data_IF_436384633546
#
_entry.id   IF_436384633546
#
_cell.length_a   1.000
_cell.length_b   1.000
_cell.length_c   1.000
_cell.angle_alpha   90.00
_cell.angle_beta   90.00
_cell.angle_gamma   90.00
#
_symmetry.space_group_name_H-M   'P 1'
#
loop_
_entity.id
_entity.type
_entity.pdbx_description
1 polymer ?
#
# COMPACT_ATOMS: atom_id res chain seq x y z
N UNK A 1 15.29 17.50 -21.50
CA UNK A 1 15.79 16.39 -21.14
C UNK A 1 16.33 16.60 -19.70
N UNK A 2 15.68 17.55 -19.10
CA UNK A 2 15.33 17.58 -17.46
C UNK A 2 14.25 16.84 -16.79
N UNK A 3 14.71 16.20 -15.64
CA UNK A 3 13.53 15.59 -14.89
C UNK A 3 12.99 16.28 -13.92
N UNK A 4 11.91 16.28 -13.17
CA UNK A 4 11.51 17.11 -12.31
C UNK A 4 12.52 16.20 -10.76
N UNK A 5 13.02 14.92 -11.00
CA UNK A 5 13.91 14.41 -10.33
C UNK A 5 15.89 14.79 -9.78
N UNK A 6 15.47 15.15 -11.31
CA UNK A 6 17.16 15.62 -11.52
C UNK A 6 17.11 17.22 -10.54
N UNK A 7 16.36 18.01 -10.03
CA UNK A 7 16.84 18.73 -9.22
C UNK A 7 17.71 18.92 -7.91
N UNK A 8 17.44 17.04 -7.45
CA UNK A 8 17.75 17.02 -6.18
C UNK A 8 18.93 16.32 -5.96
N UNK A 9 19.93 16.02 -7.27
CA UNK A 9 21.15 14.92 -7.59
C UNK A 9 22.36 16.20 -8.08
N UNK A 10 23.52 15.33 -8.16
CA UNK A 10 24.33 16.20 -7.97
C UNK A 10 24.91 16.54 -9.43
N UNK A 11 25.86 17.62 -9.91
CA UNK A 11 25.13 17.98 -11.24
C UNK A 11 25.83 17.34 -11.95
N UNK A 12 27.09 16.52 -11.76
CA UNK A 12 27.85 15.31 -12.87
C UNK A 12 26.96 14.19 -13.26
N UNK A 13 25.96 13.90 -11.97
CA UNK A 13 25.34 12.63 -12.54
C UNK A 13 24.03 12.94 -13.39
N UNK A 14 23.09 14.33 -13.29
CA UNK A 14 22.68 15.04 -14.16
C UNK A 14 23.35 15.12 -15.67
N UNK A 15 24.24 15.67 -15.77
CA UNK A 15 24.94 15.68 -17.15
C UNK A 15 24.93 14.37 -17.88
N UNK A 16 25.76 13.10 -16.89
CA UNK A 16 25.75 12.16 -17.49
C UNK A 16 23.96 11.12 -18.11
N UNK A 17 23.03 11.48 -17.12
CA UNK A 17 22.09 11.25 -17.40
C UNK A 17 21.43 11.83 -18.93
N UNK A 18 21.36 13.45 -19.03
CA UNK A 18 21.23 13.94 -19.91
C UNK A 18 21.81 13.18 -21.28
N UNK A 19 22.99 12.98 -20.60
CA UNK A 19 23.90 12.60 -21.87
C UNK A 19 23.24 11.17 -22.97
N UNK A 20 22.97 10.66 -22.11
CA UNK A 20 22.78 8.75 -21.92
C UNK A 20 21.08 9.03 -22.50
N UNK A 21 20.01 9.60 -21.92
CA UNK A 21 18.53 10.17 -22.52
C UNK A 21 18.92 10.95 -23.77
N UNK A 22 19.59 11.52 -24.56
CA UNK A 22 20.33 12.05 -25.82
C UNK A 22 20.49 10.69 -26.61
N UNK A 23 20.89 10.14 -26.62
CA UNK A 23 21.85 8.80 -26.98
C UNK A 23 20.31 8.13 -27.45
N UNK A 24 19.78 7.58 -26.76
CA UNK A 24 18.99 6.53 -26.50
C UNK A 24 17.57 7.39 -27.32
N UNK A 25 17.20 8.42 -27.09
CA UNK A 25 16.50 9.12 -28.36
C UNK A 25 16.88 9.57 -29.48
N UNK A 26 17.89 9.90 -29.70
CA UNK A 26 18.56 9.67 -31.08
C UNK A 26 18.80 8.03 -31.95
N UNK A 27 19.14 7.19 -31.15
CA UNK A 27 19.07 6.33 -31.59
C UNK A 27 17.79 5.40 -31.97
N UNK A 28 16.55 5.83 -31.06
CA UNK A 28 15.32 5.56 -31.19
C UNK A 28 14.57 6.48 -32.64
N UNK A 29 14.79 7.62 -32.82
CA UNK A 29 14.76 8.86 -33.90
C UNK A 29 15.31 8.12 -35.14
N UNK A 30 16.31 7.96 -34.80
CA UNK A 30 17.35 7.40 -36.33
C UNK A 30 16.19 5.94 -36.62
N UNK A 31 16.11 4.84 -35.71
CA UNK A 31 15.48 3.20 -35.91
C UNK A 31 14.17 3.96 -36.88
N UNK A 32 13.03 4.51 -36.21
CA UNK A 32 11.76 4.84 -36.45
C UNK A 32 12.00 5.46 -37.92
N UNK A 33 12.87 6.37 -37.81
CA UNK A 33 13.14 7.03 -39.89
C UNK A 33 13.39 5.84 -40.49
N UNK A 34 14.01 4.88 -40.42
CA UNK A 34 14.57 3.94 -41.11
C UNK A 34 12.72 2.85 -41.63
N UNK A 35 12.11 2.86 -40.53
CA UNK A 35 10.75 1.78 -40.44
C UNK A 35 9.98 2.56 -41.49
N UNK A 36 9.85 3.82 -41.32
CA UNK A 36 9.04 4.75 -42.06
C UNK A 36 9.26 5.07 -43.28
N UNK A 37 10.59 4.78 -43.42
CA UNK A 37 11.43 5.05 -44.67
C UNK A 37 10.34 3.67 -45.97
N UNK A 38 11.50 2.21 -44.95
CA UNK A 38 10.53 1.23 -45.42
C UNK A 38 9.70 0.68 -45.65
N UNK A 39 8.48 1.35 -44.74
CA UNK A 39 7.36 0.78 -45.29
C UNK A 39 6.45 2.17 -46.40
N UNK A 40 7.39 3.37 -46.15
CA UNK A 40 6.84 3.98 -47.27
C UNK A 40 7.55 3.72 -48.74
N UNK A 41 8.28 2.99 -48.55
CA UNK A 41 9.01 2.19 -50.20
C UNK A 41 7.93 0.49 -50.41
N UNK A 42 7.70 0.43 -49.64
CA UNK A 42 6.82 -0.94 -49.63
C UNK A 42 5.39 -0.33 -50.03
N UNK A 43 4.66 0.34 -49.38
CA UNK A 43 3.78 1.33 -50.35
C UNK A 43 3.72 1.40 -51.74
N UNK A 44 4.95 2.31 -51.90
CA UNK A 44 5.21 3.24 -53.29
C UNK A 44 5.60 1.54 -53.99
N UNK A 45 6.01 0.79 -53.63
CA UNK A 45 6.09 -0.68 -54.89
C UNK A 45 4.81 -1.55 -54.73
N UNK A 46 3.91 -1.80 -53.86
CA UNK A 46 2.43 -2.63 -53.98
C UNK A 46 1.93 -1.27 -54.97
N UNK A 47 1.99 0.20 -54.61
CA UNK A 47 0.88 0.26 -55.71
C UNK A 47 1.90 1.15 -57.24
N UNK A 48 2.65 0.83 -57.33
CA UNK A 48 3.88 1.02 -58.71
C UNK A 48 3.46 0.29 -59.55
N UNK A 49 3.10 0.52 -61.02
CA UNK A 49 3.10 -0.38 -62.41
C UNK A 49 4.61 -0.53 -63.09
N UNK A 50 4.46 -1.91 -63.34
CA UNK A 50 5.96 -1.61 -63.88
C UNK A 50 5.37 -1.34 -65.13
N UNK A 51 7.19 -0.45 -65.86
CA UNK A 51 7.04 0.09 -67.08
C UNK A 51 6.91 -0.85 -68.12
N UNK A 52 7.40 -1.96 -67.69
CA UNK A 52 7.15 -3.40 -68.41
C UNK A 52 5.69 -4.70 -68.60
N UNK A 53 4.55 -3.92 -67.92
CA UNK A 53 3.53 -4.63 -67.39
C UNK A 53 3.03 -4.69 -69.17
N UNK A 54 2.29 -5.91 -69.11
CA UNK A 54 1.81 -6.25 -70.06
C UNK A 54 0.11 -5.00 -70.12
N UNK A 55 -0.73 -4.71 -70.78
CA UNK A 55 -2.21 -4.34 -71.16
C UNK A 55 -3.24 -5.05 -69.87
N UNK A 56 -3.20 -6.18 -70.14
CA UNK A 56 -3.32 -7.04 -69.20
C UNK A 56 -3.19 -6.64 -67.73
N UNK A 57 -1.90 -5.81 -67.24
CA UNK A 57 -2.17 -5.89 -66.08
C UNK A 57 -2.61 -5.00 -65.34
N UNK A 58 -3.30 -4.04 -66.03
CA UNK A 58 -4.06 -2.69 -65.63
C UNK A 58 -5.40 -3.51 -65.59
N UNK A 59 -5.83 -4.56 -66.42
CA UNK A 59 -7.49 -5.57 -66.07
C UNK A 59 -7.07 -6.65 -65.56
N UNK A 60 -6.02 -7.39 -65.14
CA UNK A 60 -6.21 -7.99 -64.10
C UNK A 60 -6.02 -8.09 -62.39
N UNK A 61 -7.00 -7.89 -61.60
CA UNK A 61 -7.26 -7.69 -60.33
C UNK A 61 -6.42 -8.48 -59.64
N UNK A 62 -5.92 -9.93 -59.97
CA UNK A 62 -5.23 -10.33 -59.11
C UNK A 62 -4.09 -10.27 -59.17
N UNK A 63 -3.08 -9.67 -60.35
CA UNK A 63 -1.51 -9.25 -59.39
C UNK A 63 -1.62 -8.40 -59.39
N UNK A 64 -2.58 -7.22 -59.00
CA UNK A 64 -2.43 -6.23 -58.28
C UNK A 64 -2.07 -6.20 -57.02
N UNK A 65 -3.34 -7.32 -57.02
CA UNK A 65 -3.48 -8.04 -55.34
C UNK A 65 -1.96 -8.69 -54.71
N UNK A 66 -1.69 -9.29 -55.62
CA UNK A 66 -0.31 -10.38 -54.87
C UNK A 66 0.33 -8.83 -54.35
N UNK A 67 0.99 -8.25 -55.12
CA UNK A 67 1.92 -7.15 -54.66
C UNK A 67 1.50 -6.08 -53.39
N UNK A 68 0.00 -6.03 -53.00
CA UNK A 68 -0.39 -5.43 -52.24
C UNK A 68 -0.46 -6.89 -50.92
N UNK A 69 -0.44 -7.83 -51.22
CA UNK A 69 -0.53 -8.81 -50.18
C UNK A 69 0.92 -8.84 -50.01
N UNK A 70 1.93 -8.91 -50.34
CA UNK A 70 3.15 -9.07 -50.14
C UNK A 70 3.71 -8.01 -49.53
N UNK A 71 3.29 -6.45 -49.80
CA UNK A 71 3.43 -5.52 -48.74
C UNK A 71 2.95 -5.71 -47.43
N UNK A 72 1.53 -5.95 -47.34
CA UNK A 72 0.97 -6.33 -46.44
C UNK A 72 2.07 -6.97 -45.38
N UNK A 73 2.00 -8.45 -45.81
CA UNK A 73 3.06 -9.11 -45.03
C UNK A 73 4.38 -8.46 -44.68
N UNK A 74 5.07 -7.88 -45.60
CA UNK A 74 6.70 -7.00 -45.00
C UNK A 74 5.93 -5.95 -44.04
N UNK A 75 5.12 -5.05 -44.08
CA UNK A 75 5.11 -4.25 -43.31
C UNK A 75 4.44 -5.04 -41.87
N UNK A 76 3.65 -6.33 -41.83
CA UNK A 76 3.57 -6.92 -40.28
C UNK A 76 4.46 -7.27 -39.45
N UNK A 77 6.05 -7.52 -40.89
CA UNK A 77 7.04 -8.48 -40.12
C UNK A 77 7.62 -7.03 -39.45
N UNK A 78 7.70 -5.52 -39.99
CA UNK A 78 8.29 -4.72 -39.74
C UNK A 78 7.51 -4.38 -38.52
N UNK A 79 6.78 -4.06 -38.19
CA UNK A 79 5.68 -4.49 -36.96
C UNK A 79 6.15 -5.09 -36.09
N UNK A 80 6.00 -6.54 -36.48
CA UNK A 80 6.65 -7.49 -35.40
C UNK A 80 8.16 -7.32 -34.88
N UNK A 81 8.59 -7.10 -35.89
CA UNK A 81 10.41 -6.72 -35.40
C UNK A 81 10.17 -5.78 -34.31
N UNK A 82 9.91 -4.60 -34.68
CA UNK A 82 9.86 -3.39 -33.77
C UNK A 82 9.63 -3.74 -32.54
N UNK A 83 8.16 -4.20 -32.75
CA UNK A 83 7.46 -4.39 -31.33
C UNK A 83 8.25 -5.41 -30.31
N UNK A 84 8.56 -6.31 -31.47
CA UNK A 84 10.09 -7.48 -30.32
C UNK A 84 10.88 -6.87 -29.73
N UNK A 85 11.51 -6.07 -30.46
CA UNK A 85 13.32 -5.22 -29.97
C UNK A 85 12.46 -4.07 -29.27
N UNK A 86 11.28 -3.52 -29.21
CA UNK A 86 11.08 -2.76 -28.00
C UNK A 86 10.84 -3.77 -26.36
N UNK A 87 9.87 -4.37 -27.12
CA UNK A 87 9.88 -5.73 -25.55
C UNK A 87 10.79 -5.95 -25.61
N UNK A 88 11.82 -6.09 -25.96
CA UNK A 88 13.28 -7.24 -25.00
C UNK A 88 13.96 -6.44 -24.88
N UNK A 89 13.59 -5.23 -24.52
CA UNK A 89 14.52 -3.82 -23.99
C UNK A 89 13.67 -3.84 -22.07
N UNK A 90 12.50 -4.53 -21.76
CA UNK A 90 11.46 -4.60 -21.04
C UNK A 90 11.62 -5.94 -20.38
N UNK A 91 11.20 -6.62 -21.30
CA UNK A 91 11.36 -8.42 -21.29
C UNK A 91 12.72 -8.99 -21.78
N UNK A 92 13.84 -9.15 -21.26
CA UNK A 92 14.92 -9.80 -21.31
C UNK A 92 14.78 -11.11 -20.14
N UNK A 93 16.31 -12.19 -20.79
CA UNK A 93 16.20 -13.29 -20.13
C UNK A 93 16.81 -12.90 -18.91
N UNK A 94 17.21 -11.67 -18.31
CA UNK A 94 17.50 -11.34 -17.00
C UNK A 94 16.46 -10.86 -16.21
N UNK A 95 15.96 -10.42 -16.95
CA UNK A 95 14.21 -10.32 -16.17
C UNK A 95 13.71 -11.36 -15.48
N UNK A 96 14.33 -12.59 -15.68
CA UNK A 96 13.15 -14.00 -14.51
C UNK A 96 14.45 -14.50 -14.07
N UNK A 97 13.84 -14.47 -13.24
CA UNK A 97 14.79 -15.97 -11.98
C UNK A 97 13.77 -17.07 -11.77
N UNK A 98 14.58 -17.80 -11.86
CA UNK A 98 13.94 -19.56 -11.03
C UNK A 98 13.47 -19.32 -10.02
N UNK A 99 12.84 -20.29 -10.04
CA UNK A 99 11.21 -20.33 -8.90
C UNK A 99 12.05 -20.32 -7.48
N UNK A 100 13.29 -20.76 -7.12
CA UNK A 100 14.16 -21.01 -5.92
C UNK A 100 14.35 -19.66 -5.47
N UNK A 101 14.99 -18.65 -6.33
CA UNK A 101 15.41 -17.55 -5.89
C UNK A 101 14.59 -16.38 -6.17
N UNK A 102 13.25 -16.61 -6.29
CA UNK A 102 12.34 -15.65 -6.48
C UNK A 102 11.90 -16.20 -4.29
N UNK A 103 11.21 -17.37 -4.57
CA UNK A 103 11.15 -18.05 -3.31
C UNK A 103 12.21 -17.21 -2.00
N UNK A 104 13.66 -17.37 -2.56
CA UNK A 104 14.86 -17.13 -1.30
C UNK A 104 14.74 -15.47 -1.36
N UNK A 105 13.80 -14.52 -2.00
CA UNK A 105 13.92 -13.16 -1.87
C UNK A 105 12.62 -12.98 -0.78
N UNK A 106 11.35 -13.96 -0.51
CA UNK A 106 10.62 -13.81 0.73
C UNK A 106 11.15 -14.73 1.72
N UNK A 107 11.88 -15.41 1.88
CA UNK A 107 12.58 -16.03 2.97
C UNK A 107 12.24 -15.59 4.57
N UNK A 108 11.87 -15.99 5.43
CA UNK A 108 11.89 -14.91 6.87
C UNK A 108 12.59 -15.09 7.75
N UNK A 109 13.04 -13.79 7.95
CA UNK A 109 14.50 -13.59 8.85
C UNK A 109 13.82 -13.81 10.91
N UNK A 110 14.92 -14.17 11.17
CA UNK A 110 14.61 -14.02 12.55
C UNK A 110 14.29 -13.15 13.24
N UNK A 111 14.20 -12.38 12.73
CA UNK A 111 12.34 -11.27 13.96
C UNK A 111 11.42 -11.62 13.55
N UNK A 112 10.88 -12.09 12.01
CA UNK A 112 9.68 -12.34 11.47
C UNK A 112 9.50 -13.42 12.22
N UNK A 113 10.35 -14.71 12.25
CA UNK A 113 10.07 -15.71 12.56
C UNK A 113 9.81 -15.60 14.49
N UNK A 114 10.22 -14.58 14.97
CA UNK A 114 9.83 -14.49 16.50
C UNK A 114 8.41 -14.06 16.62
N UNK A 115 8.27 -12.88 15.93
CA UNK A 115 6.71 -12.30 16.02
C UNK A 115 5.82 -13.29 15.64
N UNK A 116 5.95 -14.24 14.43
CA UNK A 116 5.21 -15.12 13.87
C UNK A 116 4.69 -15.79 15.49
N UNK A 117 5.36 -16.40 16.65
CA UNK A 117 5.21 -17.33 17.67
C UNK A 117 4.05 -16.81 18.18
N UNK A 118 3.80 -14.97 18.08
CA UNK A 118 3.01 -14.44 18.94
C UNK A 118 1.79 -14.83 17.94
N UNK A 119 0.43 -15.30 18.83
CA UNK A 119 -0.86 -16.47 18.27
C UNK A 119 -1.93 -15.30 18.33
N UNK A 120 -2.00 -14.06 18.61
CA UNK A 120 -3.03 -12.90 18.78
C UNK A 120 -3.01 -13.11 17.13
N UNK A 121 -4.49 -12.91 17.86
CA UNK A 121 -5.37 -12.71 16.21
C UNK A 121 -5.18 -11.49 15.35
N UNK A 122 -5.04 -10.62 15.61
CA UNK A 122 -4.84 -9.41 14.94
C UNK A 122 -3.70 -8.47 15.82
N UNK A 123 -2.60 -8.33 15.04
CA UNK A 123 -1.69 -6.54 15.45
C UNK A 123 -1.20 -6.72 14.24
N UNK A 124 -0.33 -5.64 13.69
CA UNK A 124 0.07 -4.22 12.83
C UNK A 124 2.07 -4.17 14.06
N UNK A 125 2.64 -4.28 12.41
CA UNK A 125 4.07 -4.60 12.46
C UNK A 125 4.58 -2.90 12.00
N UNK A 126 5.85 -2.69 12.40
CA UNK A 126 6.41 -1.31 11.49
C UNK A 126 7.82 -1.73 11.61
N UNK A 127 8.30 -1.91 10.43
CA UNK A 127 9.97 -2.14 9.79
C UNK A 127 10.91 -0.76 10.01
N UNK A 128 11.36 -0.47 10.76
CA UNK A 128 12.34 0.78 11.05
C UNK A 128 13.51 0.38 9.96
N UNK A 129 13.58 -0.72 9.80
CA UNK A 129 14.95 -0.75 8.86
C UNK A 129 14.80 -0.75 7.31
N UNK A 130 13.60 -0.76 7.03
CA UNK A 130 13.28 -1.02 5.89
C UNK A 130 12.49 0.84 5.37
N UNK A 131 11.97 0.91 4.12
CA UNK A 131 11.28 1.80 3.35
C UNK A 131 9.96 1.11 3.90
N UNK A 132 9.25 1.83 5.32
CA UNK A 132 7.91 1.68 5.71
C UNK A 132 6.78 1.68 4.68
N UNK A 133 7.04 2.60 3.54
CA UNK A 133 5.55 2.43 2.54
C UNK A 133 5.99 2.09 1.54
N UNK A 134 7.16 1.93 0.83
CA UNK A 134 7.19 1.44 -0.70
C UNK A 134 8.10 0.00 -0.33
N UNK A 135 7.99 -0.58 0.97
CA UNK A 135 8.29 -2.49 0.89
C UNK A 135 7.19 -3.24 0.66
N UNK A 136 7.54 -4.31 0.76
CA UNK A 136 6.47 -5.10 -0.21
C UNK A 136 7.25 -6.54 0.43
N UNK A 137 8.32 -6.71 1.23
CA UNK A 137 9.06 -7.72 2.18
C UNK A 137 7.99 -7.57 3.42
N UNK A 138 7.41 -7.07 4.56
CA UNK A 138 6.76 -7.29 5.31
C UNK A 138 5.57 -7.57 5.66
N UNK A 139 4.76 -6.48 4.36
CA UNK A 139 3.44 -7.16 4.64
C UNK A 139 3.80 -8.65 3.70
N UNK A 140 4.24 -9.30 3.36
CA UNK A 140 4.35 -10.62 2.92
C UNK A 140 4.06 -11.92 3.96
N UNK A 141 4.85 -11.34 5.35
CA UNK A 141 4.91 -11.84 6.22
C UNK A 141 3.68 -11.55 7.53
N UNK A 142 3.95 -10.26 7.86
CA UNK A 142 2.90 -9.20 9.22
C UNK A 142 2.00 -8.12 8.24
N UNK A 143 0.98 -8.05 8.92
CA UNK A 143 0.16 -6.57 8.78
C UNK A 143 1.05 -5.51 9.02
N UNK A 144 1.49 -4.77 8.44
CA UNK A 144 1.90 -3.92 8.52
C UNK A 144 1.30 -2.11 8.74
N UNK A 145 1.87 -1.40 9.25
CA UNK A 145 1.18 -0.14 8.88
C UNK A 145 1.51 0.46 8.03
N UNK A 146 2.69 0.56 7.51
CA UNK A 146 2.84 0.89 5.79
C UNK A 146 2.94 -0.27 5.05
N UNK A 147 3.71 -0.49 3.28
CA UNK A 147 3.61 -1.18 2.68
C UNK A 147 3.35 -0.74 1.39
N UNK A 148 3.69 -0.97 0.20
CA UNK A 148 3.87 -1.01 -0.94
C UNK A 148 1.96 -0.67 -1.65
N UNK A 149 1.31 0.22 -1.62
CA UNK A 149 -0.33 0.13 -2.25
C UNK A 149 -0.04 0.97 -3.47
N UNK A 150 -0.51 0.84 -4.44
CA UNK A 150 -0.77 2.34 -5.83
C UNK A 150 -2.12 2.56 -5.50
N UNK A 151 -3.43 1.77 -4.52
CA UNK A 151 -4.38 1.99 -4.43
C UNK A 151 -4.72 2.29 -3.05
N UNK A 152 -3.88 3.23 -2.46
CA UNK A 152 -3.99 3.75 -0.82
C UNK A 152 -5.54 4.35 -0.85
N UNK A 153 -6.34 4.37 -0.01
CA UNK A 153 -7.40 5.30 0.37
C UNK A 153 -6.98 6.64 0.58
N UNK A 154 -7.47 7.41 0.23
CA UNK A 154 -7.12 8.78 0.55
C UNK A 154 -6.96 9.20 2.02
N UNK A 155 -8.17 8.80 2.98
CA UNK A 155 -8.02 8.79 4.32
C UNK A 155 -6.85 8.46 4.59
N UNK A 156 -6.88 7.00 4.81
CA UNK A 156 -5.38 6.26 5.05
C UNK A 156 -3.80 7.67 5.10
N UNK A 157 -4.06 7.96 3.78
CA UNK A 157 -2.76 8.91 3.26
C UNK A 157 -3.02 9.55 4.17
N UNK A 158 -3.85 10.73 4.24
CA UNK A 158 -3.69 11.96 4.79
C UNK A 158 -3.51 11.67 6.25
N UNK A 159 -4.19 10.35 6.78
CA UNK A 159 -3.51 9.77 8.16
C UNK A 159 -1.78 9.48 8.29
N UNK A 160 -1.61 9.33 7.41
CA UNK A 160 -0.05 8.79 7.44
C UNK A 160 0.42 10.41 7.69
N UNK A 161 0.62 11.60 6.22
CA UNK A 161 0.74 12.60 6.14
C UNK A 161 1.04 13.23 7.28
N UNK A 162 -0.39 13.80 8.27
CA UNK A 162 -0.66 14.07 9.09
C UNK A 162 0.29 13.67 10.57
N UNK A 163 -0.14 12.66 10.95
CA UNK A 163 0.27 11.95 11.99
C UNK A 163 1.29 10.62 12.08
N UNK A 164 1.12 9.36 11.43
CA UNK A 164 2.14 8.71 11.03
C UNK A 164 3.33 8.90 11.13
N UNK A 165 3.77 10.04 10.16
CA UNK A 165 4.82 10.51 9.96
C UNK A 165 5.78 11.38 10.93
N UNK A 166 4.79 12.02 11.57
CA UNK A 166 5.40 12.33 12.87
C UNK A 166 5.84 11.82 14.00
N UNK A 167 4.88 10.74 14.37
CA UNK A 167 5.64 9.50 15.20
C UNK A 167 6.79 8.79 15.14
N UNK A 168 6.59 8.29 13.59
CA UNK A 168 7.88 7.55 13.40
C UNK A 168 9.24 8.58 13.72
N UNK A 169 8.87 10.01 12.84
CA UNK A 169 9.87 10.87 13.45
C UNK A 169 10.19 11.15 14.96
N UNK A 170 8.97 10.89 15.99
CA UNK A 170 9.29 10.81 17.00
C UNK A 170 10.09 9.74 17.71
N UNK A 171 9.41 8.56 17.12
CA UNK A 171 10.20 7.66 17.33
C UNK A 171 11.67 7.27 17.04
N UNK A 172 11.76 7.73 15.87
CA UNK A 172 13.47 7.87 15.63
C UNK A 172 14.17 8.81 16.22
N UNK A 173 13.74 9.44 16.98
CA UNK A 173 14.33 10.89 17.42
C UNK A 173 14.56 10.18 19.00
N UNK A 174 13.53 9.37 19.73
CA UNK A 174 13.37 8.98 20.97
C UNK A 174 13.93 7.85 21.51
N UNK A 175 14.49 7.32 20.06
CA UNK A 175 15.22 5.57 20.33
C UNK A 175 16.64 5.82 19.69
N UNK A 176 16.79 7.27 18.76
CA UNK A 176 18.26 7.23 18.81
C UNK A 176 19.53 7.29 19.26
N UNK A 177 19.57 7.27 20.79
CA UNK A 177 20.57 6.56 21.53
C UNK A 177 20.85 5.38 22.11
N UNK A 178 19.24 4.81 21.99
CA UNK A 178 18.80 3.59 22.91
C UNK A 178 19.56 2.71 22.98
N UNK A 179 20.36 1.74 23.31
CA UNK A 179 21.18 0.29 23.35
C UNK A 179 20.70 -0.34 23.86
N UNK A 180 19.40 -0.44 24.54
CA UNK A 180 18.80 -1.57 25.18
C UNK A 180 17.00 -1.66 24.62
N UNK A 181 16.30 -2.68 24.81
CA UNK A 181 15.02 -3.31 24.45
C UNK A 181 14.32 -2.14 25.36
N UNK A 182 14.75 -2.04 26.51
CA UNK A 182 13.92 -1.17 27.34
C UNK A 182 13.70 0.50 27.22
N UNK A 183 15.27 0.89 26.94
CA UNK A 183 15.10 2.38 26.42
C UNK A 183 14.87 2.80 25.25
N UNK A 184 14.80 1.73 24.62
CA UNK A 184 13.89 1.73 23.07
C UNK A 184 12.61 2.01 23.50
N UNK A 185 12.00 0.89 24.24
CA UNK A 185 10.67 1.69 25.03
C UNK A 185 10.06 2.60 25.38
N UNK A 186 10.70 2.99 26.43
CA UNK A 186 10.99 4.20 26.59
C UNK A 186 10.72 5.42 25.84
N UNK A 187 11.61 4.96 24.55
CA UNK A 187 11.66 6.27 23.76
C UNK A 187 10.23 6.00 23.06
N UNK A 188 9.19 5.03 22.80
CA UNK A 188 8.15 5.06 22.16
C UNK A 188 7.32 5.76 22.70
N UNK A 189 7.32 6.20 23.67
CA UNK A 189 6.13 6.66 24.43
C UNK A 189 5.43 7.46 23.39
N UNK A 190 3.93 7.92 23.86
CA UNK A 190 2.95 9.03 22.99
C UNK A 190 3.12 8.74 21.96
N UNK A 191 2.66 7.32 20.96
CA UNK A 191 2.41 7.37 20.12
C UNK A 191 1.17 6.82 19.88
N UNK A 192 0.32 7.67 19.83
CA UNK A 192 -1.41 7.10 20.05
C UNK A 192 -1.84 6.67 18.96
N UNK A 193 -1.39 7.12 17.83
CA UNK A 193 -1.84 6.73 16.46
C UNK A 193 -1.54 5.61 16.15
N UNK A 194 0.45 5.13 16.21
CA UNK A 194 0.41 3.84 16.17
C UNK A 194 -0.14 3.08 17.13
N UNK A 195 -0.57 3.46 18.05
CA UNK A 195 -0.75 2.28 18.80
C UNK A 195 -2.67 2.11 19.38
N UNK A 196 -3.35 3.00 18.38
CA UNK A 196 -4.75 3.11 17.72
C UNK A 196 -4.68 2.37 17.07
N UNK A 197 -3.54 2.12 15.70
CA UNK A 197 -3.48 1.09 14.72
C UNK A 197 -2.92 -0.15 15.41
N UNK A 198 -2.71 -0.18 16.45
CA UNK A 198 -2.64 -1.82 16.95
C UNK A 198 -1.48 -1.47 16.50
N UNK A 199 -0.12 -1.26 16.41
CA UNK A 199 1.03 -1.29 16.29
C UNK A 199 1.75 -2.45 17.45
N UNK A 200 1.90 -3.19 17.55
CA UNK A 200 3.05 -4.30 18.46
C UNK A 200 3.86 -4.26 18.50
N UNK A 201 4.55 -4.77 17.64
CA UNK A 201 5.94 -4.38 17.42
C UNK A 201 6.61 -3.84 16.30
N UNK A 202 7.75 -3.13 16.49
CA UNK A 202 8.95 -2.41 15.56
C UNK A 202 10.09 -3.55 15.32
N UNK A 203 10.58 -3.40 14.05
CA UNK A 203 11.74 -4.05 13.89
C UNK A 203 13.03 -3.21 13.69
N UNK A 204 13.61 -3.27 14.24
CA UNK A 204 14.86 -2.72 14.10
C UNK A 204 15.73 -3.24 13.11
N UNK A 205 16.15 -4.76 12.98
CA UNK A 205 16.80 -4.81 11.99
C UNK A 205 16.49 -6.73 11.81
N UNK A 206 17.13 -7.37 10.35
CA UNK A 206 17.21 -8.62 10.67
C UNK A 206 16.97 -9.62 11.21
N UNK A 207 18.37 -9.52 12.74
CA UNK A 207 18.58 -10.36 13.14
C UNK A 207 18.88 -9.94 14.40
N UNK A 208 17.98 -8.70 14.99
CA UNK A 208 17.56 -8.06 16.03
C UNK A 208 16.19 -8.53 16.42
N UNK A 209 16.16 -8.91 18.15
CA UNK A 209 14.55 -9.47 18.73
C UNK A 209 13.96 -8.36 18.50
N UNK A 210 12.49 -8.18 17.68
CA UNK A 210 11.39 -7.15 18.03
C UNK A 210 11.48 -6.38 18.94
N UNK A 211 10.98 -5.55 19.07
CA UNK A 211 10.40 -4.46 20.48
C UNK A 211 9.08 -4.09 20.73
N UNK A 212 8.56 -5.18 21.45
CA UNK A 212 7.01 -4.70 21.88
C UNK A 212 7.06 -3.27 22.20
N UNK A 213 5.96 -2.66 21.38
CA UNK A 213 4.80 -1.09 22.33
C UNK A 213 4.05 -2.24 23.03
N UNK A 214 4.57 -2.27 24.32
CA UNK A 214 3.22 -2.29 25.36
C UNK A 214 2.09 -1.52 25.74
N UNK A 215 2.30 -0.02 24.86
CA UNK A 215 1.24 1.37 24.93
C UNK A 215 -0.08 0.72 23.52
N UNK A 216 0.28 -0.68 23.06
CA UNK A 216 -0.74 -1.01 21.56
C UNK A 216 -2.51 -0.82 22.43
N UNK A 217 -3.44 -0.72 21.87
CA UNK A 217 -4.32 -0.16 22.31
C UNK A 217 -5.28 -1.95 22.28
N UNK A 218 -4.75 -2.72 21.14
CA UNK A 218 -4.84 -3.84 20.93
C UNK A 218 -6.10 -3.73 19.47
N UNK A 219 -6.34 -4.82 19.19
CA UNK A 219 -7.73 -4.67 17.99
C UNK A 219 -8.96 -3.60 18.37
N UNK A 220 -9.38 -4.09 19.59
CA UNK A 220 -10.33 -2.93 19.57
C UNK A 220 -10.36 -2.75 21.66
N UNK A 221 -10.80 -1.35 21.80
CA UNK A 221 -11.12 -0.78 22.99
C UNK A 221 -12.07 0.18 23.72
N UNK A 222 -12.61 -0.14 24.40
CA UNK A 222 -13.62 0.96 25.19
C UNK A 222 -12.88 2.42 24.93
N UNK A 223 -13.65 3.14 25.00
CA UNK A 223 -13.88 4.92 25.42
C UNK A 223 -14.60 4.91 26.48
N UNK A 224 -14.68 6.61 26.58
CA UNK A 224 -15.29 7.00 28.01
C UNK A 224 -16.10 8.30 27.37
N UNK A 225 -15.33 8.86 26.28
CA UNK A 225 -15.48 10.14 25.78
C UNK A 225 -15.52 10.47 24.23
N UNK A 226 -16.62 11.72 23.84
CA UNK A 226 -16.09 11.78 22.35
C UNK A 226 -15.94 13.26 22.18
N UNK A 227 -15.31 13.39 21.12
CA UNK A 227 -15.55 14.74 20.25
C UNK A 227 -16.03 14.82 19.44
N UNK A 228 -16.92 15.68 18.73
CA UNK A 228 -17.88 15.93 17.63
C UNK A 228 -16.83 16.75 16.93
N UNK A 229 -16.09 16.07 15.67
CA UNK A 229 -15.97 17.39 14.31
C UNK A 229 -16.58 17.78 13.39
N UNK A 230 -16.65 18.59 12.99
CA UNK A 230 -18.32 19.29 11.81
C UNK A 230 -17.38 18.67 10.40
N UNK A 231 -15.77 18.59 10.15
CA UNK A 231 -15.75 18.70 9.02
C UNK A 231 -14.21 17.73 9.10
N UNK A 232 -13.86 16.94 7.41
CA UNK A 232 -13.04 15.94 7.89
C UNK A 232 -11.40 16.60 8.71
N UNK A 233 -11.34 18.14 7.89
CA UNK A 233 -10.11 18.64 8.03
C UNK A 233 -10.34 18.64 9.65
N UNK A 234 -11.31 18.92 10.64
CA UNK A 234 -11.61 19.12 12.01
C UNK A 234 -10.93 18.12 12.67
N UNK A 235 -11.97 16.62 12.03
CA UNK A 235 -11.80 15.50 12.43
C UNK A 235 -9.88 14.68 12.52
N UNK A 236 -9.42 15.36 11.53
CA UNK A 236 -8.16 14.86 11.67
C UNK A 236 -6.68 15.84 12.29
N UNK A 237 -7.46 17.48 13.08
CA UNK A 237 -6.82 17.77 13.36
C UNK A 237 -6.63 17.42 15.00
N UNK A 238 -7.72 17.07 15.45
CA UNK A 238 -8.55 16.75 16.60
C UNK A 238 -8.06 15.79 17.19
N UNK A 239 -7.38 15.04 16.76
CA UNK A 239 -6.25 13.63 16.95
C UNK A 239 -5.72 13.59 17.59
N UNK A 240 -4.56 15.01 17.31
CA UNK A 240 -3.39 15.81 17.80
C UNK A 240 -4.03 16.28 19.58
N UNK A 241 -5.03 16.42 19.72
CA UNK A 241 -5.22 17.30 20.93
C UNK A 241 -6.19 16.17 21.64
N UNK A 242 -6.37 15.20 21.84
CA UNK A 242 -7.01 14.36 22.36
C UNK A 242 -6.54 12.90 22.98
N UNK A 243 -6.35 12.31 24.20
CA UNK A 243 -6.24 11.33 24.35
C UNK A 243 -6.76 10.05 23.80
N UNK A 244 -6.64 9.54 22.52
CA UNK A 244 -7.48 8.53 21.78
C UNK A 244 -7.57 7.32 22.27
N UNK A 245 -6.86 6.46 23.64
CA UNK A 245 -7.29 5.96 24.58
C UNK A 245 -8.80 5.85 25.00
N UNK A 246 -8.98 7.18 25.35
CA UNK A 246 -10.26 7.37 26.46
C UNK A 246 -11.03 8.29 25.64
N UNK A 247 -10.33 8.70 24.68
CA UNK A 247 -11.69 10.06 23.85
C UNK A 247 -11.95 9.46 22.45
N UNK A 248 -12.82 9.15 21.77
CA UNK A 248 -12.85 9.03 20.46
C UNK A 248 -12.97 10.59 19.37
N UNK A 249 -12.88 10.56 18.78
CA UNK A 249 -12.92 11.39 17.57
C UNK A 249 -13.88 11.27 16.75
N UNK A 250 -15.18 11.69 16.38
CA UNK A 250 -16.53 11.28 15.37
C UNK A 250 -16.73 12.43 14.50
N UNK A 251 -16.60 12.23 13.12
CA UNK A 251 -16.97 13.18 12.02
C UNK A 251 -18.61 12.94 11.54
N UNK A 252 -18.85 14.25 11.12
CA UNK A 252 -20.41 14.22 10.81
C UNK A 252 -20.72 13.56 10.15
N UNK A 253 -20.00 12.64 9.12
CA UNK A 253 -20.73 11.36 9.05
C UNK A 253 -21.05 10.44 9.71
N UNK A 254 -20.82 10.41 10.96
CA UNK A 254 -21.32 8.97 11.96
C UNK A 254 -22.12 9.93 12.83
N UNK A 255 -23.31 10.28 11.94
CA UNK A 255 -24.59 10.64 13.04
C UNK A 255 -24.85 9.98 13.98
N UNK A 256 -25.06 8.81 13.64
CA UNK A 256 -25.81 7.50 14.36
C UNK A 256 -24.96 7.37 15.23
N UNK A 257 -23.49 7.32 15.50
CA UNK A 257 -22.59 6.26 16.36
C UNK A 257 -22.56 7.97 17.47
N UNK A 258 -22.70 9.27 16.99
CA UNK A 258 -22.88 10.33 17.84
C UNK A 258 -24.06 10.08 19.05
N UNK A 259 -25.40 9.69 18.29
CA UNK A 259 -26.64 9.65 19.11
C UNK A 259 -26.33 8.43 19.93
N UNK A 260 -25.95 7.58 19.19
CA UNK A 260 -25.68 6.35 20.09
C UNK A 260 -24.70 6.33 21.59
N UNK A 261 -23.60 6.96 21.35
CA UNK A 261 -22.57 7.43 22.40
C UNK A 261 -23.72 8.63 23.48
N UNK A 262 -23.64 9.43 23.12
CA UNK A 262 -24.97 10.35 23.90
C UNK A 262 -26.31 9.60 24.62
N UNK A 263 -26.90 8.36 23.87
CA UNK A 263 -27.46 7.76 24.84
C UNK A 263 -26.87 7.26 25.84
N UNK A 264 -25.72 6.49 25.83
CA UNK A 264 -25.66 5.94 26.35
C UNK A 264 -25.19 6.85 27.64
N UNK A 265 -24.16 7.98 27.71
CA UNK A 265 -23.80 9.27 28.27
C UNK A 265 -24.52 9.84 29.51
N UNK A 266 -26.51 9.67 28.49
CA UNK A 266 -27.32 10.35 29.51
C UNK A 266 -27.95 8.92 30.28
N UNK A 267 -27.51 7.92 30.44
CA UNK A 267 -28.42 6.94 31.28
C UNK A 267 -29.79 6.37 30.87
N UNK A 268 -29.97 6.62 28.88
CA UNK A 268 -31.49 6.22 28.70
C UNK A 268 -30.94 4.68 28.51
N UNK A 269 -32.11 3.90 29.63
CA UNK A 269 -32.50 2.71 29.59
C UNK A 269 -33.52 2.33 28.09
N UNK A 270 -33.08 1.77 27.20
CA UNK A 270 -34.42 1.26 26.25
C UNK A 270 -33.83 -0.41 25.82
N UNK A 271 -34.54 -0.96 26.60
CA UNK A 271 -34.46 -2.22 27.14
C UNK A 271 -34.54 -2.92 25.85
N UNK A 272 -33.54 -3.64 24.82
CA UNK A 272 -33.48 -4.43 24.32
C UNK A 272 -32.58 -5.51 24.27
N UNK A 273 -32.61 -6.65 25.34
CA UNK A 273 -31.70 -7.49 25.52
C UNK A 273 -31.73 -8.19 24.64
N UNK A 274 -30.51 -8.60 23.87
CA UNK A 274 -30.22 -9.67 23.10
C UNK A 274 -30.13 -10.74 24.06
N UNK A 275 -30.77 -11.76 24.33
CA UNK A 275 -30.21 -13.15 24.67
C UNK A 275 -28.77 -13.35 24.52
N UNK A 276 -27.80 -13.37 25.09
CA UNK A 276 -26.88 -14.01 25.48
C UNK A 276 -26.14 -14.78 27.01
N UNK A 277 -26.93 -15.97 27.17
CA UNK A 277 -26.89 -16.74 28.33
C UNK A 277 -25.35 -17.28 27.62
N UNK A 278 -24.33 -17.25 28.34
CA UNK A 278 -23.36 -18.20 28.75
C UNK A 278 -22.35 -17.53 30.05
N UNK A 279 -22.78 -17.36 30.71
CA UNK A 279 -22.40 -17.15 32.40
C UNK A 279 -21.00 -17.73 32.27
N UNK A 280 -19.50 -16.83 32.32
CA UNK A 280 -17.87 -17.36 33.04
C UNK A 280 -18.28 -16.26 33.92
N UNK A 281 -18.70 -17.28 35.64
CA UNK A 281 -18.33 -16.33 36.61
C UNK A 281 -16.85 -16.69 36.68
N UNK A 282 -16.37 -14.95 36.77
CA UNK A 282 -14.68 -14.46 37.36
C UNK A 282 -15.17 -13.79 38.37
N UNK A 283 -14.91 -14.20 39.76
CA UNK A 283 -14.67 -13.88 40.93
C UNK A 283 -13.58 -12.58 41.36
N UNK A 284 -14.12 -11.07 40.81
CA UNK A 284 -13.47 -10.10 40.79
C UNK A 284 -14.16 -8.85 39.96
N UNK A 285 -13.73 -7.71 40.59
CA UNK A 285 -14.41 -6.97 40.18
C UNK A 285 -14.00 -6.48 38.35
N UNK A 286 -15.54 -6.51 37.58
CA UNK A 286 -15.39 -6.99 36.22
C UNK A 286 -15.10 -5.88 35.76
N UNK A 287 -13.88 -5.94 35.39
CA UNK A 287 -13.04 -4.62 34.35
C UNK A 287 -13.42 -4.72 33.23
N UNK A 288 -14.42 -4.11 32.44
CA UNK A 288 -14.71 -3.88 31.32
C UNK A 288 -13.69 -4.01 30.18
N UNK A 289 -13.76 -5.42 29.46
CA UNK A 289 -12.71 -5.67 28.52
C UNK A 289 -13.63 -6.31 27.30
N UNK A 290 -12.80 -5.83 26.13
CA UNK A 290 -12.78 -6.37 24.71
C UNK A 290 -11.94 -7.26 24.50
N UNK A 291 -11.97 -7.96 23.67
CA UNK A 291 -10.74 -8.93 23.62
C UNK A 291 -11.35 -9.59 21.66
N UNK A 292 -10.26 -9.74 20.96
CA UNK A 292 -10.95 -10.16 19.46
C UNK A 292 -10.43 -11.77 19.53
N UNK A 293 -11.45 -12.95 19.46
CA UNK A 293 -11.26 -13.78 19.18
C UNK A 293 -11.21 -14.92 17.95
N UNK A 294 -11.18 -14.00 16.88
CA UNK A 294 -10.98 -14.77 15.65
C UNK A 294 -10.81 -13.48 14.37
N UNK A 295 -9.65 -13.83 13.25
CA UNK A 295 -9.95 -13.09 12.62
C UNK A 295 -9.88 -13.70 10.92
N UNK A 296 -10.88 -13.23 10.49
CA UNK A 296 -11.17 -13.47 9.16
C UNK A 296 -11.12 -12.63 7.82
N UNK A 297 -10.91 -12.73 6.60
CA UNK A 297 -10.93 -11.62 5.66
C UNK A 297 -12.33 -10.98 5.92
N UNK A 298 -13.42 -11.51 5.94
CA UNK A 298 -14.80 -11.40 6.01
C UNK A 298 -15.35 -11.41 7.03
N UNK A 299 -14.69 -11.58 8.43
CA UNK A 299 -15.34 -11.72 9.92
C UNK A 299 -14.79 -11.65 10.76
N UNK A 300 -14.44 -10.87 12.08
CA UNK A 300 -13.81 -10.84 12.94
C UNK A 300 -14.77 -10.94 14.23
N UNK A 301 -14.41 -11.70 14.96
CA UNK A 301 -15.00 -11.92 16.32
C UNK A 301 -14.59 -11.44 17.15
N UNK A 302 -15.26 -11.00 18.33
CA UNK A 302 -15.01 -10.75 19.55
C UNK A 302 -15.27 -11.03 20.76
N UNK A 303 -14.82 -10.74 21.53
CA UNK A 303 -15.80 -11.36 23.19
C UNK A 303 -15.53 -9.96 23.71
N UNK A 304 -17.06 -9.77 24.45
CA UNK A 304 -16.45 -8.44 25.31
C UNK A 304 -17.38 -8.46 26.52
N UNK A 305 -16.75 -8.19 27.95
CA UNK A 305 -17.29 -8.15 29.00
C UNK A 305 -17.75 -7.07 29.50
N UNK A 306 -18.87 -5.74 29.44
CA UNK A 306 -19.26 -4.51 30.15
C UNK A 306 -20.05 -4.67 31.31
N UNK A 307 -19.58 -3.68 32.32
CA UNK A 307 -20.45 -3.37 33.26
C UNK A 307 -21.43 -2.61 32.81
N UNK A 308 -21.44 -1.76 31.91
CA UNK A 308 -22.50 -0.78 31.43
C UNK A 308 -22.46 -0.59 29.75
N UNK A 309 -23.37 -0.21 29.60
CA UNK A 309 -23.16 0.12 28.12
C UNK A 309 -21.94 0.76 27.46
N UNK A 310 -21.04 0.80 26.62
CA UNK A 310 -19.93 0.97 26.15
C UNK A 310 -19.82 1.67 24.76
N UNK A 311 -18.95 2.56 24.25
CA UNK A 311 -18.89 2.48 23.15
C UNK A 311 -17.12 1.85 22.72
N UNK A 312 -17.47 1.03 21.57
CA UNK A 312 -16.00 0.66 21.43
C UNK A 312 -15.38 1.43 20.14
N UNK A 313 -14.25 1.08 20.27
CA UNK A 313 -13.66 1.45 18.59
C UNK A 313 -12.59 0.39 18.33
N UNK A 314 -12.44 0.30 17.04
CA UNK A 314 -11.95 -0.96 16.47
C UNK A 314 -10.32 -0.37 15.82
N UNK A 315 -9.68 -0.73 15.52
CA UNK A 315 -8.05 -0.80 15.31
C UNK A 315 -8.24 -1.20 14.16
N UNK A 316 -9.17 -1.59 12.85
CA UNK A 316 -9.40 -1.51 11.22
C UNK A 316 -9.50 -0.29 10.51
N UNK A 317 -9.19 -0.14 9.54
CA UNK A 317 -9.33 1.15 8.51
C UNK A 317 -10.65 0.98 8.00
N UNK A 318 -12.19 1.58 8.51
CA UNK A 318 -13.29 1.86 8.25
C UNK A 318 -12.90 2.47 6.30
N UNK A 319 -13.66 1.34 5.46
CA UNK A 319 -14.53 1.94 3.95
C UNK A 319 -15.67 1.22 4.00
N UNK A 320 -16.31 2.21 3.16
CA UNK A 320 -17.52 2.18 3.89
C UNK A 320 -18.60 1.38 2.87
N UNK A 321 -17.96 0.87 1.61
CA UNK A 321 -18.58 -0.45 0.85
C UNK A 321 -17.81 -2.02 1.26
N UNK A 322 -17.06 -1.92 2.26
CA UNK A 322 -16.67 -3.27 2.50
C UNK A 322 -16.85 -3.31 4.06
N UNK A 323 -17.50 -2.80 5.01
CA UNK A 323 -18.44 -3.30 6.20
C UNK A 323 -19.38 -3.00 6.06
#
# INVERSE_FOLDING_TARGET
FSGRADAQMQDIIVDALKADRRHILSADALWSMVLIVVTFGLILWAYSVPKSAPKSYESDPHIGNARRMQAMVGICLLVFVNMFAVGKRYLNPDSFTTPRQFNNQFTARQVDKLILEDKAPSYRVVDLSADIFNDSFNPYWHKCVGGYSPAKLQRYQDLIDRHIIKELQAVSLGTRNAKTIEEFQNGIRNIQVLSALNTKYFILGADMPPVENLEAFGPAWFVDSFVPAGTPDEEIALIDSVDLRHTAVIGSDFAEAREGFAKISSGGSDEDPLDVSEEISVNGTAKDVIQMTSYAPNELRYHYSASAARTAIFSEIYYPDGW
#
